data_IF_708699526937
#
_entry.id   IF_708699526937
#
_cell.length_a   1.000
_cell.length_b   1.000
_cell.length_c   1.000
_cell.angle_alpha   90.00
_cell.angle_beta   90.00
_cell.angle_gamma   90.00
#
_symmetry.space_group_name_H-M   'P 1'
#
loop_
_entity.id
_entity.type
_entity.pdbx_description
1 polymer ?
#
# COMPACT_ATOMS: atom_id res chain seq x y z
N UNK A 1 -17.00 -7.17 -1.58
CA UNK A 1 -17.11 -5.23 -1.86
C UNK A 1 -16.84 -5.03 -0.55
N UNK A 2 -16.09 -3.69 -0.60
CA UNK A 2 -15.71 -3.03 0.70
C UNK A 2 -15.89 -1.31 0.49
N UNK A 3 -16.94 -1.15 1.40
CA UNK A 3 -17.99 0.55 1.96
C UNK A 3 -17.16 1.00 3.07
N UNK A 4 -16.77 2.22 3.23
CA UNK A 4 -16.02 3.01 4.26
C UNK A 4 -17.21 3.95 4.24
N UNK A 5 -17.79 4.24 5.27
CA UNK A 5 -18.67 5.03 5.69
C UNK A 5 -18.29 6.35 6.55
N UNK A 6 -17.68 7.12 5.05
CA UNK A 6 -17.31 8.81 6.03
C UNK A 6 -17.82 9.72 6.53
N UNK A 7 -19.01 9.10 7.00
CA UNK A 7 -19.91 10.59 7.84
C UNK A 7 -20.92 11.63 6.75
N UNK A 8 -20.28 11.93 5.43
CA UNK A 8 -20.68 12.67 4.48
C UNK A 8 -21.37 11.65 3.55
N UNK A 9 -20.89 10.37 3.26
CA UNK A 9 -21.78 9.17 2.62
C UNK A 9 -20.76 8.08 2.67
N UNK A 10 -20.97 7.18 1.43
CA UNK A 10 -20.42 5.80 1.55
C UNK A 10 -19.10 6.09 -0.02
N UNK A 11 -17.90 5.48 0.47
CA UNK A 11 -16.71 5.17 -0.18
C UNK A 11 -16.58 3.77 -0.99
N UNK A 12 -16.70 3.41 -1.88
CA UNK A 12 -16.23 2.27 -2.45
C UNK A 12 -14.91 1.94 -2.56
N UNK A 13 -14.17 0.80 -1.82
CA UNK A 13 -12.77 0.67 -2.28
C UNK A 13 -12.13 -0.64 -2.54
N UNK A 14 -11.44 -1.04 -3.80
CA UNK A 14 -11.43 -2.41 -4.32
C UNK A 14 -10.11 -2.19 -4.95
N UNK A 15 -9.31 -3.67 -5.12
CA UNK A 15 -8.05 -3.24 -6.25
C UNK A 15 -8.67 -3.85 -7.56
N UNK A 16 -7.87 -3.83 -8.76
CA UNK A 16 -7.83 -3.99 -9.66
C UNK A 16 -6.24 -4.69 -10.35
N UNK A 17 -6.42 -5.76 -11.04
CA UNK A 17 -5.32 -6.52 -11.88
C UNK A 17 -5.93 -6.75 -13.19
N UNK A 18 -4.98 -6.20 -13.84
CA UNK A 18 -5.32 -6.52 -15.37
C UNK A 18 -6.31 -5.26 -15.97
N UNK A 19 -6.85 -4.81 -14.82
CA UNK A 19 -8.06 -3.93 -15.77
C UNK A 19 -9.67 -4.89 -15.20
N UNK A 20 -9.75 -5.44 -14.36
CA UNK A 20 -10.58 -6.56 -13.57
C UNK A 20 -10.63 -6.71 -11.89
N UNK A 21 -11.70 -5.95 -11.59
CA UNK A 21 -11.73 -5.82 -10.31
C UNK A 21 -11.73 -7.43 -9.51
N UNK A 22 -10.37 -7.50 -8.46
CA UNK A 22 -9.85 -8.41 -7.84
C UNK A 22 -11.35 -8.84 -6.91
N UNK A 23 -11.52 -10.23 -6.55
CA UNK A 23 -13.17 -10.93 -5.38
C UNK A 23 -12.46 -10.19 -4.49
N UNK A 24 -12.57 -9.78 -3.33
CA UNK A 24 -12.57 -10.05 -2.03
C UNK A 24 -13.50 -10.72 -0.95
N UNK A 25 -12.65 -11.49 -0.27
CA UNK A 25 -12.81 -12.67 0.22
C UNK A 25 -12.70 -12.50 1.91
N UNK A 26 -13.30 -13.09 2.93
CA UNK A 26 -12.82 -13.07 4.19
C UNK A 26 -12.50 -11.52 4.84
N UNK A 27 -13.78 -11.14 4.50
CA UNK A 27 -14.37 -9.35 5.14
C UNK A 27 -14.49 -9.45 6.62
N UNK A 28 -13.08 -9.26 7.26
CA UNK A 28 -13.74 -8.73 8.73
C UNK A 28 -13.58 -7.38 9.04
N UNK A 29 -14.58 -6.78 9.94
CA UNK A 29 -14.49 -5.26 11.09
C UNK A 29 -13.42 -5.36 12.15
N UNK A 30 -12.58 -5.03 11.75
CA UNK A 30 -11.40 -4.70 12.90
C UNK A 30 -11.47 -3.54 14.05
N UNK A 31 -11.49 -4.00 15.07
CA UNK A 31 -11.76 -3.42 16.04
C UNK A 31 -11.96 -1.63 16.37
N UNK A 32 -13.27 -1.62 15.89
CA UNK A 32 -13.60 0.40 15.71
C UNK A 32 -14.50 0.16 14.06
N UNK A 33 -16.00 0.75 14.29
CA UNK A 33 -16.60 1.11 13.39
C UNK A 33 -15.63 1.16 11.65
N UNK A 34 -14.44 1.75 12.12
CA UNK A 34 -13.95 2.30 10.94
C UNK A 34 -12.47 1.44 10.25
N UNK A 35 -12.30 0.65 10.63
CA UNK A 35 -11.45 -0.01 10.30
C UNK A 35 -11.59 -1.65 9.83
N UNK A 36 -11.74 -1.98 8.47
CA UNK A 36 -12.03 -2.87 7.48
C UNK A 36 -10.87 -3.98 7.19
N UNK A 37 -10.34 -5.20 7.03
CA UNK A 37 -9.86 -5.84 6.59
C UNK A 37 -10.40 -7.02 5.58
N UNK A 38 -9.56 -7.41 4.54
CA UNK A 38 -10.04 -8.54 3.37
C UNK A 38 -8.88 -8.99 3.18
N UNK A 39 -8.95 -9.94 2.22
CA UNK A 39 -8.21 -10.61 1.01
C UNK A 39 -8.38 -10.75 -0.33
N UNK A 40 -7.52 -10.72 -1.03
CA UNK A 40 -7.48 -10.45 -2.29
C UNK A 40 -6.55 -11.38 -3.10
N UNK A 41 -7.13 -11.89 -4.28
CA UNK A 41 -6.16 -13.01 -5.15
C UNK A 41 -4.80 -11.86 -5.52
N UNK A 42 -3.66 -12.72 -5.56
CA UNK A 42 -2.66 -11.83 -5.87
C UNK A 42 -1.51 -12.94 -7.49
N UNK A 43 -1.29 -12.25 -8.29
CA UNK A 43 -0.42 -13.14 -9.51
C UNK A 43 0.76 -12.53 -9.41
N UNK A 44 2.14 -13.33 -9.46
CA UNK A 44 3.59 -12.60 -9.82
C UNK A 44 3.43 -11.68 -11.01
N UNK A 45 4.32 -10.59 -11.09
CA UNK A 45 4.19 -9.82 -12.23
C UNK A 45 2.93 -9.26 -12.57
N UNK A 46 2.08 -8.79 -12.06
CA UNK A 46 0.57 -8.63 -12.65
C UNK A 46 0.97 -6.74 -11.82
N UNK A 47 0.40 -5.55 -13.01
CA UNK A 47 0.00 -4.97 -12.13
C UNK A 47 -0.91 -4.58 -11.96
N UNK A 48 -1.13 -3.98 -10.56
CA UNK A 48 -2.34 -3.73 -10.12
C UNK A 48 -2.41 -2.30 -9.43
N UNK A 49 -3.91 -1.64 -9.57
CA UNK A 49 -4.19 -0.56 -8.82
C UNK A 49 -5.47 -0.59 -7.77
N UNK A 50 -4.91 0.52 -6.96
CA UNK A 50 -5.87 0.47 -5.68
C UNK A 50 -7.13 2.20 -6.19
N UNK A 51 -8.08 1.43 -6.74
CA UNK A 51 -9.46 2.20 -7.20
C UNK A 51 -10.02 2.77 -5.72
N UNK A 52 -10.76 3.85 -6.13
CA UNK A 52 -12.20 4.10 -4.97
C UNK A 52 -13.08 4.92 -5.99
N UNK A 53 -14.38 4.78 -5.71
CA UNK A 53 -15.82 5.58 -6.53
C UNK A 53 -16.36 5.42 -5.05
N UNK A 54 -16.85 6.96 -5.09
CA UNK A 54 -18.32 7.11 -4.09
C UNK A 54 -19.77 6.57 -5.12
N UNK A 55 -19.85 5.52 -3.54
CA UNK A 55 -21.31 4.72 -3.29
C UNK A 55 -22.21 5.33 -3.34
N UNK A 56 -23.65 5.59 -3.76
CA UNK A 56 -24.89 5.85 -3.59
C UNK A 56 -25.19 7.63 -4.46
N UNK A 57 -26.47 7.83 -4.27
CA UNK A 57 -26.84 9.27 -4.76
C UNK A 57 -26.79 9.99 -3.34
N UNK A 58 -26.51 11.28 -3.56
CA UNK A 58 -25.88 12.80 -3.23
C UNK A 58 -25.45 12.12 -1.76
N UNK A 59 -23.95 13.10 -1.78
CA UNK A 59 -23.42 13.63 -0.90
C UNK A 59 -24.31 14.61 -0.64
N UNK A 60 -24.14 15.25 0.59
CA UNK A 60 -25.16 16.34 0.87
C UNK A 60 -23.82 17.02 0.42
N UNK A 61 -23.88 18.65 -0.29
CA UNK A 61 -22.50 19.09 -0.52
C UNK A 61 -22.04 19.51 0.17
N UNK A 62 -21.13 18.58 1.06
CA UNK A 62 -20.30 18.86 2.11
C UNK A 62 -19.22 18.87 1.46
N UNK A 63 -18.39 19.78 1.75
CA UNK A 63 -17.26 20.59 1.07
C UNK A 63 -15.86 20.15 1.48
N UNK A 64 -15.89 18.72 2.16
CA UNK A 64 -14.97 17.48 2.69
C UNK A 64 -14.21 17.17 1.45
N UNK A 65 -13.14 17.70 1.26
CA UNK A 65 -12.30 16.95 0.59
C UNK A 65 -11.29 15.67 1.43
N UNK A 66 -11.11 14.59 0.69
CA UNK A 66 -10.59 13.55 1.74
C UNK A 66 -9.23 13.21 1.23
N UNK A 67 -8.09 12.60 1.61
CA UNK A 67 -6.92 12.41 0.98
C UNK A 67 -6.92 10.58 1.45
N UNK A 68 -6.63 10.05 0.16
CA UNK A 68 -6.21 8.62 -0.04
C UNK A 68 -4.91 8.41 0.00
N UNK A 69 -4.22 7.96 0.88
CA UNK A 69 -2.96 7.14 1.81
C UNK A 69 -2.63 5.93 1.24
N UNK A 70 -1.81 6.00 0.82
CA UNK A 70 -1.90 4.08 0.33
C UNK A 70 -0.31 3.77 1.01
N UNK A 71 -0.41 2.78 1.60
CA UNK A 71 0.66 2.29 2.03
C UNK A 71 0.71 0.14 1.77
N UNK A 72 1.76 0.02 1.26
CA UNK A 72 2.32 -1.43 0.78
C UNK A 72 3.65 -1.65 1.41
N UNK A 73 3.01 -2.96 1.76
CA UNK A 73 3.95 -3.80 3.12
C UNK A 73 4.22 -2.85 3.82
N UNK A 74 3.72 -2.22 5.04
CA UNK A 74 3.70 -0.98 5.80
C UNK A 74 4.24 0.24 5.56
N UNK A 75 5.05 0.65 3.74
CA UNK A 75 5.54 1.79 3.49
C UNK A 75 4.22 3.04 2.66
N UNK A 76 4.61 3.68 3.21
CA UNK A 76 3.80 5.05 2.47
C UNK A 76 4.52 5.21 1.16
N UNK A 77 3.32 4.51 0.41
CA UNK A 77 3.92 5.08 -1.60
C UNK A 77 3.03 6.06 -2.19
N UNK A 78 2.30 6.21 -1.79
CA UNK A 78 1.23 7.45 -2.41
C UNK A 78 0.11 8.46 -1.79
N UNK A 79 -0.22 9.78 -2.22
CA UNK A 79 -1.74 10.12 -1.91
C UNK A 79 -2.65 10.51 -2.50
N UNK A 80 -3.22 10.98 -2.84
CA UNK A 80 -4.00 11.21 -3.95
C UNK A 80 -5.77 11.88 -3.19
N UNK A 81 -5.32 13.52 -3.41
CA UNK A 81 -7.01 14.14 -2.65
C UNK A 81 -8.21 13.48 -3.86
N UNK A 82 -9.11 13.40 -2.89
CA UNK A 82 -10.53 13.45 -3.78
C UNK A 82 -11.31 14.48 -3.41
N UNK A 83 -11.50 15.78 -4.34
CA UNK A 83 -12.45 16.66 -4.77
C UNK A 83 -13.65 16.14 -4.58
N UNK A 84 -14.24 16.95 -3.30
CA UNK A 84 -16.07 16.99 -3.70
C UNK A 84 -16.31 16.94 -4.63
N UNK A 85 -16.64 17.96 -5.65
CA UNK A 85 -17.22 18.28 -6.83
C UNK A 85 -16.79 16.95 -7.81
N UNK A 86 -15.87 16.33 -7.97
CA UNK A 86 -16.10 15.17 -8.99
C UNK A 86 -16.85 13.81 -8.92
N UNK A 87 -17.88 13.92 -8.16
CA UNK A 87 -18.86 12.85 -7.65
C UNK A 87 -19.19 11.71 -7.92
N UNK A 88 -18.87 11.74 -9.36
CA UNK A 88 -19.40 10.12 -10.48
C UNK A 88 -18.28 9.60 -10.75
N UNK A 89 -16.76 10.14 -10.98
CA UNK A 89 -15.78 9.78 -11.51
C UNK A 89 -15.08 8.44 -10.40
N UNK A 90 -14.26 7.20 -11.19
CA UNK A 90 -13.70 6.54 -10.33
C UNK A 90 -12.32 7.28 -10.55
N UNK A 91 -11.67 6.92 -9.24
CA UNK A 91 -10.47 7.55 -8.79
C UNK A 91 -9.84 6.25 -8.50
N UNK A 92 -8.01 6.24 -9.56
CA UNK A 92 -7.11 5.12 -8.88
C UNK A 92 -5.96 5.93 -8.70
N UNK A 93 -4.81 4.60 -8.12
CA UNK A 93 -3.55 5.32 -7.69
C UNK A 93 -2.46 3.49 -8.29
N UNK A 94 -1.87 3.48 -9.37
CA UNK A 94 -1.84 2.31 -9.91
C UNK A 94 -0.05 2.43 -9.69
N UNK A 95 0.81 3.29 -9.37
CA UNK A 95 1.86 4.16 -8.82
C UNK A 95 2.48 5.19 -8.04
N UNK A 96 3.90 5.10 -8.10
CA UNK A 96 4.53 6.20 -7.57
C UNK A 96 5.42 7.19 -8.67
N UNK A 97 5.53 8.11 -8.58
CA UNK A 97 6.70 9.05 -9.73
C UNK A 97 7.46 9.50 -8.95
N UNK A 98 8.51 8.91 -9.61
CA UNK A 98 10.21 8.76 -9.51
C UNK A 98 10.75 9.97 -9.90
N UNK A 99 9.98 10.78 -10.61
CA UNK A 99 10.14 12.07 -11.15
C UNK A 99 8.97 12.83 -11.64
N UNK A 100 9.46 14.08 -12.21
CA UNK A 100 8.00 15.21 -12.41
C UNK A 100 7.43 14.39 -13.40
N UNK A 101 7.92 13.59 -14.34
CA UNK A 101 7.14 13.17 -15.38
C UNK A 101 7.19 11.60 -15.73
N UNK A 102 7.94 11.01 -14.43
CA UNK A 102 8.19 9.38 -14.45
C UNK A 102 7.58 8.99 -13.41
N UNK A 103 6.67 8.18 -13.91
CA UNK A 103 6.24 7.36 -12.85
C UNK A 103 6.24 5.34 -12.57
N UNK A 104 6.58 4.64 -11.27
CA UNK A 104 6.63 3.32 -11.41
C UNK A 104 5.53 2.83 -11.01
N UNK A 105 4.78 1.91 -11.79
CA UNK A 105 3.56 0.92 -11.57
C UNK A 105 3.45 0.37 -10.36
N UNK A 106 2.52 -0.30 -9.84
CA UNK A 106 2.23 -0.88 -8.88
C UNK A 106 2.68 -2.36 -9.08
N UNK A 107 3.14 -3.72 -8.77
CA UNK A 107 3.42 -4.67 -9.24
C UNK A 107 3.43 -5.65 -8.13
N UNK A 108 2.59 -6.89 -8.06
CA UNK A 108 2.96 -7.60 -7.25
C UNK A 108 3.98 -8.52 -7.54
N UNK A 109 4.75 -9.15 -6.52
CA UNK A 109 5.94 -9.34 -6.64
C UNK A 109 6.17 -10.75 -5.64
N UNK A 110 7.26 -11.57 -5.62
CA UNK A 110 7.37 -12.54 -4.98
C UNK A 110 8.24 -12.14 -3.72
N UNK A 111 8.13 -12.33 -2.37
CA UNK A 111 8.22 -11.94 -1.59
C UNK A 111 9.67 -13.31 -1.18
N UNK A 112 10.85 -12.78 -1.44
CA UNK A 112 12.32 -13.49 -0.98
C UNK A 112 11.98 -13.58 0.18
N UNK A 113 12.02 -14.40 1.00
CA UNK A 113 11.93 -13.94 2.80
C UNK A 113 13.66 -15.27 2.94
N UNK A 114 14.71 -14.33 2.50
CA UNK A 114 16.03 -14.87 2.41
C UNK A 114 16.31 -14.54 3.95
N UNK A 115 15.78 -15.81 5.29
CA UNK A 115 16.98 -15.63 6.47
C UNK A 115 18.22 -15.52 6.01
N UNK A 116 19.26 -15.06 5.93
CA UNK A 116 20.81 -15.27 6.59
C UNK A 116 20.21 -15.85 7.33
N UNK A 117 21.36 -17.10 7.37
CA UNK A 117 21.56 -18.50 8.48
C UNK A 117 22.46 -17.28 9.32
N UNK A 118 22.51 -16.37 10.42
CA UNK A 118 23.45 -15.29 10.48
C UNK A 118 23.86 -16.71 12.08
N UNK A 119 24.69 -17.76 11.73
CA UNK A 119 24.61 -18.63 13.13
C UNK A 119 25.72 -18.34 14.02
N UNK A 120 25.86 -16.83 13.92
CA UNK A 120 26.60 -16.09 15.10
C UNK A 120 26.23 -15.01 15.72
N UNK A 121 24.95 -14.46 15.44
CA UNK A 121 24.56 -13.68 15.82
C UNK A 121 23.27 -13.91 16.98
N UNK A 122 23.34 -13.33 18.75
CA UNK A 122 22.49 -14.46 19.20
C UNK A 122 20.88 -13.48 19.18
N UNK A 123 20.94 -12.48 18.44
CA UNK A 123 19.27 -11.71 17.62
C UNK A 123 19.28 -12.02 16.30
N UNK A 124 18.21 -13.13 16.10
CA UNK A 124 17.61 -13.34 15.25
C UNK A 124 17.28 -11.67 14.42
N UNK A 125 18.54 -11.34 13.24
CA UNK A 125 17.51 -10.15 12.98
C UNK A 125 17.62 -11.04 11.44
N UNK A 126 16.47 -11.10 11.02
CA UNK A 126 15.59 -10.98 9.57
C UNK A 126 16.37 -10.21 8.82
N UNK A 127 17.04 -9.96 7.76
CA UNK A 127 17.42 -8.97 6.73
C UNK A 127 16.56 -9.21 5.53
N UNK A 128 15.11 -8.69 5.72
CA UNK A 128 14.28 -8.87 4.53
C UNK A 128 14.81 -7.72 3.57
N UNK A 129 15.41 -8.59 2.50
CA UNK A 129 15.92 -7.78 1.61
C UNK A 129 14.56 -7.72 0.43
N UNK A 130 13.90 -6.82 0.46
CA UNK A 130 12.75 -6.37 0.12
C UNK A 130 12.82 -6.34 -1.91
N UNK A 131 12.11 -7.03 -2.78
CA UNK A 131 12.15 -6.74 -4.02
C UNK A 131 12.03 -5.28 -3.92
N UNK A 132 12.64 -4.22 -4.76
CA UNK A 132 12.33 -2.93 -5.02
C UNK A 132 11.44 -2.13 -4.96
N UNK A 133 10.64 -2.17 -3.57
CA UNK A 133 10.06 -0.85 -3.77
C UNK A 133 11.04 0.22 -3.66
N UNK A 134 11.97 0.65 -4.61
CA UNK A 134 13.01 1.76 -4.54
C UNK A 134 12.38 2.98 -5.01
N UNK A 135 12.18 3.33 -4.03
CA UNK A 135 11.49 4.63 -4.05
C UNK A 135 13.03 5.92 -4.44
N UNK A 136 12.82 6.04 -5.47
CA UNK A 136 13.97 7.01 -6.28
C UNK A 136 14.50 8.19 -4.82
N UNK A 137 15.56 8.42 -4.42
CA UNK A 137 15.80 9.07 -3.52
C UNK A 137 15.50 8.96 -2.24
N UNK A 138 14.96 7.96 -1.35
CA UNK A 138 15.13 8.27 0.06
C UNK A 138 16.43 7.38 0.47
N UNK A 139 17.50 7.67 0.59
CA UNK A 139 18.51 7.19 1.18
C UNK A 139 18.60 5.84 2.04
N UNK A 140 19.35 4.90 1.30
CA UNK A 140 19.26 3.41 1.23
C UNK A 140 19.33 3.17 2.67
N UNK A 141 19.89 4.00 3.42
CA UNK A 141 20.09 3.95 5.13
C UNK A 141 18.95 4.11 5.81
N UNK A 142 17.80 4.63 5.61
CA UNK A 142 16.27 5.55 6.45
C UNK A 142 15.24 4.51 6.20
N UNK A 143 15.39 2.63 5.77
CA UNK A 143 14.46 1.68 5.32
C UNK A 143 14.67 0.48 6.93
N UNK A 144 15.50 0.77 7.72
CA UNK A 144 15.91 -0.11 9.07
C UNK A 144 14.31 -0.49 9.81
N UNK A 145 13.69 -1.28 9.46
CA UNK A 145 12.75 -2.10 9.99
C UNK A 145 13.53 -1.98 11.18
N UNK A 146 13.33 -0.78 12.26
CA UNK A 146 13.11 -1.09 13.84
C UNK A 146 12.45 -1.02 14.73
N UNK A 147 10.94 -0.74 13.81
CA UNK A 147 9.94 -1.01 14.98
C UNK A 147 9.33 -2.75 14.69
N UNK A 148 9.09 -2.76 15.72
CA UNK A 148 8.45 -4.26 16.16
C UNK A 148 6.82 -4.04 15.86
N UNK A 149 6.33 -4.82 14.53
CA UNK A 149 5.32 -4.96 13.69
C UNK A 149 4.78 -4.30 12.20
N UNK A 150 6.96 -4.30 11.91
CA UNK A 150 6.86 -4.29 10.68
C UNK A 150 6.14 -5.61 9.94
N UNK A 151 6.80 -6.88 10.28
CA UNK A 151 6.28 -8.00 9.51
C UNK A 151 4.92 -8.68 9.43
N UNK A 152 3.98 -7.54 10.16
CA UNK A 152 2.41 -7.75 10.49
C UNK A 152 1.82 -7.36 9.06
N UNK A 153 2.47 -6.23 8.85
CA UNK A 153 2.26 -5.10 7.80
C UNK A 153 2.37 -5.88 5.99
N UNK A 154 3.78 -6.63 6.46
CA UNK A 154 3.98 -7.67 5.07
C UNK A 154 2.59 -8.63 4.40
N UNK A 155 2.44 -8.39 3.02
CA UNK A 155 1.17 -8.70 1.89
C UNK A 155 0.41 -7.94 2.43
N UNK A 156 0.88 -6.43 2.24
CA UNK A 156 -0.82 -5.68 2.85
C UNK A 156 -0.47 -4.68 1.97
N UNK A 157 -1.67 -4.36 1.58
CA UNK A 157 -1.98 -3.25 0.65
C UNK A 157 -3.18 -2.03 1.92
N UNK A 158 -2.44 -1.47 2.60
CA UNK A 158 -3.70 -0.62 3.31
C UNK A 158 -3.44 0.80 2.95
N UNK A 159 -4.93 1.49 3.10
CA UNK A 159 -5.09 2.67 2.29
C UNK A 159 -6.11 3.53 3.59
N UNK A 160 -5.46 4.54 3.74
CA UNK A 160 -5.99 5.47 5.30
C UNK A 160 -6.51 6.22 4.29
N UNK A 161 -7.95 6.66 4.83
CA UNK A 161 -8.66 8.18 4.89
C UNK A 161 -8.69 9.06 5.76
N UNK A 162 -8.38 10.28 5.06
CA UNK A 162 -8.65 11.52 5.99
C UNK A 162 -8.91 12.85 5.48
N UNK A 163 -10.12 13.33 6.28
CA UNK A 163 -10.83 14.83 5.50
C UNK A 163 -9.34 15.47 5.65
N UNK A 164 -9.41 16.20 4.73
CA UNK A 164 -8.43 17.43 4.47
C UNK A 164 -8.92 18.41 4.13
N UNK A 165 -8.46 19.79 4.44
CA UNK A 165 -8.64 20.83 3.78
C UNK A 165 -7.44 21.23 2.60
N UNK A 166 -8.32 21.19 1.27
CA UNK A 166 -7.75 21.34 -0.48
C UNK A 166 -7.20 23.25 -0.28
N UNK A 167 -5.86 23.53 -0.50
CA UNK A 167 -5.79 24.65 -0.83
C UNK A 167 -5.71 24.91 -2.58
N UNK A 168 -5.84 26.00 -2.96
CA UNK A 168 -5.82 25.89 -4.52
C UNK A 168 -3.96 25.71 -4.74
N UNK A 169 -3.93 25.08 -6.04
CA UNK A 169 -2.90 24.59 -6.50
C UNK A 169 -2.10 25.39 -7.14
N UNK A 170 -0.63 25.74 -7.18
CA UNK A 170 -0.39 26.48 -8.02
C UNK A 170 0.70 25.53 -8.56
N UNK A 171 0.52 25.72 -10.23
CA UNK A 171 1.08 25.06 -11.55
C UNK A 171 2.78 25.54 -11.34
N UNK A 172 3.48 24.42 -11.26
CA UNK A 172 5.09 24.79 -11.47
C UNK A 172 5.18 23.99 -12.53
N UNK A 173 5.31 24.57 -13.43
CA UNK A 173 6.16 24.14 -14.69
C UNK A 173 7.59 23.42 -14.71
N UNK A 174 7.49 22.31 -14.75
CA UNK A 174 8.62 21.66 -14.77
C UNK A 174 9.97 22.17 -14.67
N UNK A 175 10.75 22.02 -13.76
CA UNK A 175 12.57 22.69 -14.51
C UNK A 175 13.43 21.59 -14.44
N UNK A 176 13.76 21.29 -15.99
CA UNK A 176 14.45 19.58 -16.44
C UNK A 176 15.57 19.83 -15.28
N UNK A 177 15.18 18.95 -14.39
CA UNK A 177 16.71 18.05 -13.66
C UNK A 177 17.23 16.31 -14.08
N UNK A 178 18.62 17.00 -14.96
CA UNK A 178 19.45 15.81 -15.30
C UNK A 178 19.16 14.67 -14.33
N UNK A 179 18.46 13.31 -14.65
CA UNK A 179 18.63 12.23 -13.86
C UNK A 179 19.85 11.34 -14.25
N UNK A 180 20.92 10.52 -12.95
CA UNK A 180 21.59 10.05 -12.76
C UNK A 180 21.29 8.73 -14.02
N UNK A 181 22.45 7.93 -14.83
CA UNK A 181 21.82 7.07 -15.68
C UNK A 181 22.01 5.38 -14.74
N UNK A 182 21.08 4.54 -15.09
CA UNK A 182 20.97 3.51 -14.77
C UNK A 182 22.70 2.94 -14.53
N UNK A 183 21.85 2.29 -13.73
CA UNK A 183 22.69 0.81 -13.03
C UNK A 183 22.17 -0.50 -13.04
N UNK A 184 23.28 -1.34 -13.49
CA UNK A 184 22.31 -2.81 -13.71
C UNK A 184 22.14 -3.48 -12.67
N UNK A 185 20.45 -4.38 -12.76
CA UNK A 185 20.18 -5.10 -11.64
C UNK A 185 20.61 -6.84 -12.16
N UNK A 186 20.78 -7.23 -10.92
CA UNK A 186 21.35 -9.11 -10.89
C UNK A 186 20.26 -9.66 -10.86
N UNK A 187 20.33 -10.87 -12.01
CA UNK A 187 19.35 -11.53 -12.53
C UNK A 187 18.86 -12.51 -10.97
N UNK A 188 19.42 -12.71 -10.26
CA UNK A 188 19.32 -14.29 -9.41
C UNK A 188 18.94 -14.16 -8.07
N UNK A 189 17.31 -14.61 -8.23
CA UNK A 189 16.44 -15.14 -7.17
C UNK A 189 15.46 -16.35 -7.67
N UNK A 190 14.89 -17.24 -7.59
CA UNK A 190 14.09 -17.92 -7.71
C UNK A 190 13.84 -19.21 -5.82
N UNK A 191 12.43 -18.88 -5.47
CA UNK A 191 12.22 -19.55 -4.10
C UNK A 191 11.90 -19.21 -2.94
N UNK A 192 11.29 -18.66 -1.87
CA UNK A 192 9.79 -19.68 -1.82
C UNK A 192 8.38 -18.74 -1.89
N UNK A 193 7.19 -19.12 -1.23
CA UNK A 193 6.24 -18.88 -1.47
C UNK A 193 5.56 -18.03 -1.00
N UNK A 194 5.61 -16.41 -1.19
CA UNK A 194 4.94 -15.52 -0.49
C UNK A 194 4.79 -14.45 -1.61
N UNK A 195 4.09 -13.37 -1.48
CA UNK A 195 3.89 -12.23 -2.20
C UNK A 195 4.17 -10.96 -1.63
N UNK A 196 5.30 -10.06 -2.38
CA UNK A 196 5.56 -8.90 -2.32
C UNK A 196 4.67 -8.14 -2.89
N UNK A 197 4.81 -6.67 -2.69
CA UNK A 197 4.40 -5.33 -3.83
C UNK A 197 5.77 -4.70 -3.83
N UNK A 198 5.89 -4.69 -5.03
CA UNK A 198 7.27 -3.83 -5.98
C UNK A 198 6.66 -3.03 -7.04
N UNK A 199 7.66 -1.94 -7.50
CA UNK A 199 7.25 -0.73 -8.58
C UNK A 199 7.87 -1.67 -9.92
N UNK A 200 6.90 -1.15 -10.75
CA UNK A 200 7.21 -1.55 -12.67
C UNK A 200 7.63 -0.88 -13.27
N UNK A 201 7.16 -0.77 -14.64
CA UNK A 201 7.95 -0.14 -15.48
C UNK A 201 7.58 1.32 -15.47
N UNK A 202 8.79 2.24 -15.85
CA UNK A 202 8.42 3.44 -16.07
C UNK A 202 7.33 4.08 -17.47
N UNK A 203 6.76 5.04 -16.86
CA UNK A 203 5.64 5.52 -17.93
C UNK A 203 5.67 7.60 -17.59
N UNK A 204 5.75 7.72 -18.76
CA UNK A 204 5.61 9.28 -19.12
C UNK A 204 4.21 10.13 -18.40
N UNK A 205 4.04 10.76 -17.32
CA UNK A 205 2.97 11.35 -17.21
C UNK A 205 3.15 12.92 -16.45
N UNK A 206 1.92 13.53 -16.93
CA UNK A 206 2.04 15.13 -16.45
C UNK A 206 1.85 14.91 -15.33
N UNK A 207 2.59 15.81 -13.72
CA UNK A 207 2.16 16.09 -12.81
C UNK A 207 1.41 16.91 -12.45
N UNK A 208 0.69 16.91 -11.54
CA UNK A 208 0.01 18.13 -10.38
C UNK A 208 0.07 17.95 -8.89
N UNK A 209 0.88 18.89 -8.27
CA UNK A 209 1.03 18.99 -7.19
C UNK A 209 -0.10 19.93 -6.39
N UNK A 210 -0.65 19.03 -5.34
CA UNK A 210 -1.81 19.90 -4.55
C UNK A 210 -0.66 19.42 -3.09
N UNK A 211 -1.43 20.84 -2.36
CA UNK A 211 -1.01 20.78 -0.69
C UNK A 211 -2.10 20.36 -0.12
N UNK A 212 -2.51 19.69 0.90
CA UNK A 212 -3.82 19.37 1.80
C UNK A 212 -2.94 19.45 2.92
N UNK A 213 -3.71 19.51 4.33
CA UNK A 213 -3.86 19.72 5.33
C UNK A 213 -4.95 18.52 6.19
N UNK A 214 -4.44 17.82 6.87
CA UNK A 214 -5.36 16.93 7.69
C UNK A 214 -6.45 18.02 8.77
N UNK A 215 -7.90 17.59 9.01
CA UNK A 215 -8.55 18.22 9.71
C UNK A 215 -8.42 17.61 11.34
N UNK A 216 -8.06 18.33 12.25
CA UNK A 216 -7.82 17.59 13.26
C UNK A 216 -9.47 17.03 14.00
N UNK A 217 -8.99 16.19 14.78
CA UNK A 217 -10.42 15.34 15.02
C UNK A 217 -11.55 14.75 14.31
N UNK A 218 -11.12 14.65 12.90
CA UNK A 218 -11.50 14.44 11.91
C UNK A 218 -11.08 12.66 12.28
N UNK A 219 -12.23 11.86 12.00
CA UNK A 219 -11.72 9.94 12.07
C UNK A 219 -11.46 10.13 11.25
N UNK A 220 -10.67 8.64 11.03
CA UNK A 220 -9.59 8.52 10.06
C UNK A 220 -10.20 6.78 9.59
N UNK A 221 -10.03 6.61 8.68
CA UNK A 221 -11.10 5.01 8.14
C UNK A 221 -10.35 4.56 7.63
N UNK A 222 -10.15 3.28 8.09
CA UNK A 222 -8.48 2.01 7.10
C UNK A 222 -9.53 1.68 6.83
N UNK A 223 -8.86 0.74 5.47
CA UNK A 223 -9.00 -1.06 4.58
C UNK A 223 -8.00 -1.24 4.43
N UNK A 224 -7.57 -2.36 4.55
CA UNK A 224 -5.97 -3.06 4.59
C UNK A 224 -7.31 -4.32 3.86
N UNK A 225 -6.24 -4.78 2.56
CA UNK A 225 -6.19 -5.37 1.59
C UNK A 225 -5.25 -6.49 1.92
N UNK A 226 -5.25 -7.49 2.43
CA UNK A 226 -4.15 -8.54 2.42
C UNK A 226 -4.31 -9.29 0.91
N UNK A 227 -3.22 -9.81 0.74
CA UNK A 227 -2.68 -10.23 -1.20
C UNK A 227 -2.22 -11.42 -0.84
N UNK A 228 -2.39 -12.45 -1.36
CA UNK A 228 -1.88 -13.71 -1.66
C UNK A 228 -2.32 -14.58 -2.63
N UNK A 229 -1.61 -15.83 -2.94
CA UNK A 229 -2.21 -17.06 -3.99
C UNK A 229 -3.28 -17.23 -3.29
N UNK A 230 -4.49 -17.59 -4.93
CA UNK A 230 -5.67 -18.10 -4.49
C UNK A 230 -5.83 -19.82 -3.38
N UNK A 231 -6.20 -19.75 -2.72
CA UNK A 231 -6.47 -21.26 -2.11
C UNK A 231 -5.06 -21.25 -1.29
N UNK A 232 -4.15 -20.64 -1.36
CA UNK A 232 -2.51 -20.71 -0.37
C UNK A 232 -3.31 -20.82 1.33
N UNK A 233 -3.29 -21.43 2.20
CA UNK A 233 -3.87 -21.12 3.27
C UNK A 233 -2.83 -19.92 3.61
N UNK A 234 -3.75 -19.16 4.40
CA UNK A 234 -3.00 -17.95 4.85
C UNK A 234 -2.41 -18.18 5.99
N UNK A 235 -0.91 -17.28 5.77
CA UNK A 235 0.07 -17.76 6.59
C UNK A 235 -0.26 -17.14 8.29
N UNK A 236 -0.57 -18.12 8.89
CA UNK A 236 -0.64 -17.89 10.14
C UNK A 236 0.24 -16.85 10.68
N UNK A 237 0.08 -15.39 10.61
CA UNK A 237 0.97 -14.37 11.12
C UNK A 237 1.84 -15.09 12.67
N UNK A 238 2.70 -14.84 12.15
CA UNK A 238 3.91 -15.45 13.10
C UNK A 238 3.24 -14.43 14.69
N UNK A 239 2.81 -15.18 15.15
CA UNK A 239 2.53 -14.72 16.92
C UNK A 239 3.56 -14.83 17.77
N UNK A 240 4.13 -13.54 18.16
CA UNK A 240 5.84 -13.72 18.88
C UNK A 240 5.26 -14.28 20.02
N UNK A 241 5.22 -14.98 20.62
CA UNK A 241 5.17 -15.61 21.91
C UNK A 241 4.30 -16.74 22.45
N UNK A 242 4.17 -17.82 20.76
CA UNK A 242 3.20 -19.15 21.65
C UNK A 242 3.95 -20.22 21.37
N UNK A 243 5.38 -19.99 21.44
CA UNK A 243 6.57 -21.16 21.32
C UNK A 243 7.06 -21.12 22.99
N UNK A 244 5.95 -22.14 23.99
CA UNK A 244 6.11 -22.41 24.90
C UNK A 244 6.59 -23.67 25.01
N UNK A 245 7.72 -24.46 25.08
CA UNK A 245 7.96 -26.11 25.06
C UNK A 245 7.81 -26.40 26.31
N UNK A 246 6.95 -27.83 25.99
CA UNK A 246 6.34 -28.40 26.78
C UNK A 246 7.36 -28.39 28.39
N UNK A 247 6.78 -27.75 29.26
CA UNK A 247 7.66 -28.20 30.35
C UNK A 247 7.69 -29.65 30.93
N UNK A 248 8.41 -30.73 30.71
CA UNK A 248 8.53 -31.66 30.95
C UNK A 248 8.97 -31.67 32.41
N UNK A 249 7.32 -32.15 33.54
CA UNK A 249 7.67 -32.15 34.68
C UNK A 249 8.01 -34.07 34.96
N UNK A 250 8.82 -33.33 35.43
CA UNK A 250 10.14 -35.00 36.35
C UNK A 250 9.21 -34.58 37.69
#
# INVERSE_FOLDING_TARGET
>A
MVYLDVGAGTLEVWVECGGKRLQEYKLTEVSGPKMKECHVPSEENKEFRVCFKKAGPGFAPVFESHRFDVFLDGKWVAAKPLIAEQHNSTYYIDGVFISATERKTFVFSKLDLRGQNVASCPTPSYDLRYADVVLGNIEEDDISFTHPGALDSLGTIRICLQAVYLHNSVFHAPTDTDLPSNTPISERAKKAGAHASRLGAVRSSQSRWRQSWAIPGYPKHEVTFRYGPIGAPVPLIYTPGLIRAPRSFT
#
